data_IF_971414036565
#
_entry.id   IF_971414036565
#
_cell.length_a   1.000
_cell.length_b   1.000
_cell.length_c   1.000
_cell.angle_alpha   90.00
_cell.angle_beta   90.00
_cell.angle_gamma   90.00
#
_symmetry.space_group_name_H-M   'P 1'
#
loop_
_entity.id
_entity.type
_entity.pdbx_description
1 polymer ?
#
# COMPACT_ATOMS: atom_id res chain seq x y z
N UNK A 1 -12.28 -5.36 -14.76
CA UNK A 1 -13.02 -4.79 -13.18
C UNK A 1 -14.40 -3.77 -13.71
N UNK A 2 -14.99 -3.83 -12.57
CA UNK A 2 -16.39 -3.11 -12.84
C UNK A 2 -16.15 -2.12 -11.67
N UNK A 3 -16.82 -1.10 -12.27
CA UNK A 3 -16.81 0.49 -11.74
C UNK A 3 -16.81 0.37 -10.29
N UNK A 4 -17.46 -0.55 -9.38
CA UNK A 4 -17.01 -0.54 -8.25
C UNK A 4 -15.52 -1.37 -7.83
N UNK A 5 -14.56 -1.64 -8.51
CA UNK A 5 -13.47 -1.84 -8.02
C UNK A 5 -12.62 -0.93 -8.25
N UNK A 6 -12.79 0.27 -9.21
CA UNK A 6 -11.87 1.02 -9.34
C UNK A 6 -11.82 2.02 -7.36
N UNK A 7 -12.61 1.80 -6.90
CA UNK A 7 -12.82 2.79 -5.44
C UNK A 7 -12.65 3.97 -5.09
N UNK A 8 -13.12 4.88 -6.68
CA UNK A 8 -13.19 6.04 -6.64
C UNK A 8 -14.53 6.69 -7.20
N UNK A 9 -14.98 7.30 -5.99
CA UNK A 9 -16.52 7.89 -6.28
C UNK A 9 -16.37 9.25 -7.27
N UNK A 10 -17.27 9.21 -8.02
CA UNK A 10 -17.98 10.33 -8.97
C UNK A 10 -16.72 10.64 -10.45
N UNK A 11 -16.74 9.28 -10.92
CA UNK A 11 -15.46 9.66 -12.26
C UNK A 11 -16.30 9.81 -12.76
N UNK A 12 -15.39 10.56 -13.73
CA UNK A 12 -15.98 11.42 -15.25
C UNK A 12 -16.09 9.71 -16.07
N UNK A 13 -17.00 9.80 -16.58
CA UNK A 13 -17.75 8.57 -17.53
C UNK A 13 -16.25 7.77 -18.61
N UNK A 14 -15.70 8.64 -19.04
CA UNK A 14 -15.28 8.18 -20.37
C UNK A 14 -13.37 8.10 -19.98
N UNK A 15 -13.32 9.17 -18.55
CA UNK A 15 -12.06 8.42 -17.56
C UNK A 15 -12.03 7.31 -16.84
N UNK A 16 -13.06 6.94 -16.40
CA UNK A 16 -13.30 5.39 -15.87
C UNK A 16 -13.64 4.08 -16.92
N UNK A 17 -14.21 4.69 -18.30
CA UNK A 17 -13.98 3.79 -19.32
C UNK A 17 -12.93 3.45 -19.94
N UNK A 18 -11.80 4.66 -20.11
CA UNK A 18 -10.59 4.41 -20.21
C UNK A 18 -9.60 3.98 -18.93
N UNK A 19 -9.70 4.11 -18.02
CA UNK A 19 -9.05 2.93 -16.65
C UNK A 19 -9.32 1.73 -16.60
N UNK A 20 -10.55 1.04 -16.80
CA UNK A 20 -11.20 -0.04 -16.41
C UNK A 20 -10.34 -0.82 -18.10
N UNK A 21 -10.21 -0.26 -19.60
CA UNK A 21 -9.55 -1.02 -20.50
C UNK A 21 -8.73 -0.70 -20.01
N UNK A 22 -7.28 0.09 -19.75
CA UNK A 22 -6.05 -0.21 -19.21
C UNK A 22 -6.31 -0.99 -18.04
N UNK A 23 -6.68 -1.53 -17.18
CA UNK A 23 -6.82 -2.05 -16.01
C UNK A 23 -6.28 -3.60 -16.97
N UNK A 24 -7.75 -3.74 -17.56
CA UNK A 24 -7.54 -5.26 -18.37
C UNK A 24 -6.34 -5.30 -19.13
N UNK A 25 -5.56 -4.54 -19.55
CA UNK A 25 -4.49 -4.79 -20.27
C UNK A 25 -3.45 -5.22 -19.10
N UNK A 26 -3.43 -4.24 -17.54
CA UNK A 26 -2.50 -4.25 -17.31
C UNK A 26 -2.45 -5.53 -16.34
N UNK A 27 -3.63 -6.60 -16.19
CA UNK A 27 -3.92 -7.88 -15.75
C UNK A 27 -3.74 -8.72 -16.96
N UNK A 28 -3.90 -8.51 -17.93
CA UNK A 28 -3.52 -9.87 -19.74
C UNK A 28 -2.01 -9.48 -19.29
N UNK A 29 -1.14 -8.59 -19.32
CA UNK A 29 0.17 -8.32 -18.99
C UNK A 29 0.67 -9.18 -18.14
N UNK A 30 0.06 -8.91 -16.90
CA UNK A 30 0.71 -9.21 -15.49
C UNK A 30 0.25 -10.86 -15.75
N UNK A 31 -0.46 -11.56 -16.25
CA UNK A 31 -0.85 -12.73 -16.22
C UNK A 31 0.15 -13.63 -17.18
N UNK A 32 0.74 -12.61 -18.91
CA UNK A 32 1.28 -12.97 -19.39
C UNK A 32 3.10 -13.11 -19.15
N UNK A 33 3.31 -12.47 -18.03
CA UNK A 33 4.76 -12.64 -17.53
C UNK A 33 4.67 -13.30 -16.42
N UNK A 34 3.94 -14.40 -16.03
CA UNK A 34 4.06 -15.28 -15.02
C UNK A 34 4.05 -16.74 -15.89
N UNK A 35 4.79 -16.60 -16.55
CA UNK A 35 4.76 -17.88 -17.90
C UNK A 35 5.95 -18.36 -17.27
N UNK A 36 6.53 -19.51 -17.12
CA UNK A 36 7.92 -20.84 -17.04
C UNK A 36 7.58 -22.28 -17.70
N UNK A 37 8.93 -22.53 -17.62
CA UNK A 37 8.86 -24.12 -18.44
C UNK A 37 8.33 -25.17 -16.38
N UNK A 38 8.64 -24.66 -15.40
CA UNK A 38 8.70 -25.01 -14.45
C UNK A 38 6.97 -25.23 -13.52
N UNK A 39 6.17 -26.45 -13.53
CA UNK A 39 4.72 -26.28 -12.91
C UNK A 39 4.35 -25.32 -11.77
N UNK A 40 5.18 -25.86 -10.88
CA UNK A 40 5.10 -25.57 -9.59
C UNK A 40 5.42 -23.65 -9.42
N UNK A 41 6.28 -23.05 -10.45
CA UNK A 41 6.75 -22.04 -10.41
C UNK A 41 5.13 -21.33 -10.85
N UNK A 42 4.82 -21.64 -12.08
CA UNK A 42 3.57 -21.32 -12.42
C UNK A 42 2.51 -21.00 -11.45
N UNK A 43 1.99 -21.81 -10.78
CA UNK A 43 1.25 -22.11 -9.64
C UNK A 43 1.07 -21.33 -8.61
N UNK A 44 2.62 -21.31 -8.10
CA UNK A 44 2.76 -20.71 -6.89
C UNK A 44 2.59 -18.89 -7.13
N UNK A 45 3.14 -18.44 -8.40
CA UNK A 45 3.37 -17.34 -8.68
C UNK A 45 1.89 -16.32 -9.47
N UNK A 46 1.41 -17.51 -9.13
CA UNK A 46 -0.48 -17.22 -10.07
C UNK A 46 -0.97 -17.10 -8.81
N UNK A 47 -0.71 -17.50 -7.79
CA UNK A 47 -1.83 -17.58 -6.73
C UNK A 47 -1.74 -16.36 -6.01
N UNK A 48 -1.38 -15.02 -5.83
CA UNK A 48 -1.99 -13.97 -5.08
C UNK A 48 -2.14 -13.17 -5.92
N UNK A 49 -2.03 -13.36 -7.82
CA UNK A 49 -2.84 -12.55 -8.43
C UNK A 49 -3.88 -13.28 -8.93
N UNK A 50 -4.47 -14.05 -8.87
CA UNK A 50 -5.92 -14.77 -9.08
C UNK A 50 -6.35 -14.48 -7.80
N UNK A 51 -5.94 -14.46 -6.72
CA UNK A 51 -6.23 -14.46 -5.54
C UNK A 51 -6.72 -12.65 -5.42
N UNK A 52 -6.27 -11.62 -6.06
CA UNK A 52 -6.97 -10.69 -6.60
C UNK A 52 -6.68 -9.44 -5.68
N UNK A 53 -6.84 -8.50 -5.57
CA UNK A 53 -6.62 -7.24 -4.96
C UNK A 53 -7.25 -5.91 -5.61
N UNK A 54 -6.55 -4.71 -4.68
CA UNK A 54 -7.72 -3.46 -5.31
C UNK A 54 -6.71 -3.34 -6.47
N UNK A 55 -5.75 -3.07 -6.88
CA UNK A 55 -4.74 -2.58 -8.16
C UNK A 55 -4.38 -1.26 -7.60
N UNK A 56 -4.79 -1.35 -6.01
CA UNK A 56 -3.99 0.65 -6.48
C UNK A 56 -2.86 1.01 -7.32
N UNK A 57 -1.29 0.85 -7.21
CA UNK A 57 -0.30 0.95 -7.57
C UNK A 57 -0.39 1.29 -9.16
N UNK A 58 -1.35 0.18 -10.03
CA UNK A 58 -1.62 0.15 -11.36
C UNK A 58 -2.40 1.10 -11.55
N UNK A 59 -3.83 1.44 -10.74
CA UNK A 59 -4.33 2.44 -10.98
C UNK A 59 -3.79 3.91 -10.93
N UNK A 60 -2.88 4.16 -9.37
CA UNK A 60 -2.29 5.74 -9.49
C UNK A 60 -1.51 5.60 -11.06
N UNK A 61 -0.78 4.64 -11.25
CA UNK A 61 0.28 4.85 -12.41
C UNK A 61 -0.63 5.20 -13.35
N UNK A 62 -2.05 4.63 -13.58
CA UNK A 62 -2.95 4.91 -14.98
C UNK A 62 -3.35 6.62 -14.78
N UNK A 63 -3.35 6.73 -13.81
CA UNK A 63 -3.94 8.51 -13.16
C UNK A 63 -2.88 9.56 -13.59
N UNK A 64 -1.73 8.87 -13.26
CA UNK A 64 -0.60 9.97 -13.32
C UNK A 64 -0.28 9.93 -14.87
N UNK A 65 -0.35 8.84 -15.62
CA UNK A 65 -0.76 9.00 -17.03
C UNK A 65 -1.47 9.90 -18.04
N UNK A 66 -2.79 10.07 -16.96
CA UNK A 66 -3.81 11.10 -17.57
C UNK A 66 -2.87 12.94 -17.50
N UNK A 67 -1.63 12.91 -17.22
CA UNK A 67 -1.29 14.31 -17.51
C UNK A 67 -0.42 14.30 -18.30
N UNK A 68 -0.14 13.25 -18.74
CA UNK A 68 0.49 13.34 -20.36
C UNK A 68 -0.43 12.53 -21.96
N UNK A 69 0.48 11.67 -22.11
CA UNK A 69 -0.28 10.76 -23.37
C UNK A 69 -0.63 9.01 -23.00
N UNK A 70 -1.79 9.64 -22.34
CA UNK A 70 -2.23 8.17 -21.86
C UNK A 70 -2.38 6.72 -22.44
N UNK A 71 -2.46 5.75 -21.95
CA UNK A 71 -2.72 4.37 -22.84
C UNK A 71 -1.85 4.23 -23.38
N UNK A 72 -0.22 4.50 -23.51
CA UNK A 72 0.87 3.66 -23.99
C UNK A 72 0.97 2.34 -23.70
N UNK A 73 2.04 1.46 -24.31
CA UNK A 73 2.05 0.40 -23.78
C UNK A 73 3.61 0.37 -22.74
N UNK A 74 4.28 1.67 -22.82
CA UNK A 74 5.19 1.79 -21.24
C UNK A 74 4.67 2.05 -20.00
N UNK A 75 3.33 2.87 -20.34
CA UNK A 75 2.63 2.89 -19.07
C UNK A 75 2.10 1.59 -19.12
N UNK A 76 1.38 0.59 -19.71
CA UNK A 76 1.01 -0.56 -19.26
C UNK A 76 1.87 -1.54 -18.44
N UNK A 77 3.67 -1.25 -18.83
CA UNK A 77 4.31 -2.18 -18.62
C UNK A 77 4.91 -1.55 -17.28
N UNK A 78 4.78 -0.41 -16.77
CA UNK A 78 5.30 0.31 -15.68
C UNK A 78 4.28 0.02 -14.34
N UNK A 79 2.82 -0.03 -14.64
CA UNK A 79 1.96 -0.28 -13.92
C UNK A 79 2.11 -1.64 -13.49
N UNK A 80 2.67 -3.11 -14.29
CA UNK A 80 2.77 -4.49 -14.23
C UNK A 80 4.12 -4.37 -13.09
N UNK A 81 5.02 -3.37 -13.32
CA UNK A 81 6.03 -3.32 -13.03
C UNK A 81 6.05 -3.34 -10.96
N UNK A 82 5.35 -2.38 -11.04
CA UNK A 82 4.92 -1.57 -9.87
C UNK A 82 3.94 -2.34 -9.09
N UNK A 83 2.96 -3.64 -9.53
CA UNK A 83 2.15 -4.37 -8.97
C UNK A 83 3.01 -5.56 -8.91
N UNK A 84 3.94 -6.44 -9.83
CA UNK A 84 4.67 -7.39 -9.38
C UNK A 84 6.04 -6.75 -8.47
N UNK A 85 6.24 -6.07 -8.28
CA UNK A 85 7.42 -5.49 -7.32
C UNK A 85 6.37 -5.48 -5.93
N UNK A 86 5.05 -5.34 -5.67
CA UNK A 86 4.32 -5.64 -4.47
C UNK A 86 3.96 -6.91 -3.80
N UNK A 87 3.66 -7.29 -4.99
CA UNK A 87 2.95 -9.09 -5.45
C UNK A 87 4.44 -9.80 -4.57
N UNK A 88 5.59 -9.49 -5.07
CA UNK A 88 6.65 -10.30 -4.62
C UNK A 88 7.01 -9.75 -3.33
N UNK A 89 6.99 -8.46 -2.53
CA UNK A 89 7.09 -8.45 -1.04
C UNK A 89 6.01 -9.32 -0.30
N UNK A 90 4.49 -9.17 -0.69
CA UNK A 90 3.87 -9.67 -0.35
C UNK A 90 4.27 -11.44 0.05
N UNK A 91 5.19 -12.11 -0.56
CA UNK A 91 5.39 -13.34 -0.57
C UNK A 91 6.71 -13.88 0.54
N UNK A 92 6.88 -12.50 0.42
CA UNK A 92 8.32 -12.65 1.86
C UNK A 92 7.37 -11.87 3.08
N UNK A 93 6.62 -11.15 3.26
CA UNK A 93 6.13 -10.56 4.21
C UNK A 93 5.42 -11.33 4.71
N UNK A 94 4.42 -12.45 3.78
CA UNK A 94 3.90 -13.70 4.95
C UNK A 94 4.73 -14.60 5.21
N UNK A 95 6.13 -14.51 5.12
CA UNK A 95 7.02 -15.22 5.83
C UNK A 95 7.36 -14.87 6.85
N UNK A 96 7.65 -13.51 6.91
CA UNK A 96 7.65 -12.86 7.79
C UNK A 96 7.01 -12.92 8.95
N UNK A 97 5.90 -12.66 8.75
CA UNK A 97 4.46 -12.72 9.44
C UNK A 97 3.84 -13.86 9.60
N UNK A 98 4.30 -15.09 9.27
CA UNK A 98 3.58 -16.43 9.69
C UNK A 98 2.44 -16.61 9.30
N UNK A 99 1.92 -15.38 8.14
CA UNK A 99 0.64 -15.09 7.89
C UNK A 99 -0.20 -16.73 7.38
N UNK A 100 -1.45 -16.98 7.73
CA UNK A 100 -1.87 -17.94 7.47
C UNK A 100 -2.66 -18.17 6.10
N UNK A 101 -2.94 -16.86 5.96
CA UNK A 101 -4.08 -16.58 5.39
C UNK A 101 -3.59 -14.79 4.20
N UNK A 102 -3.91 -14.81 2.92
CA UNK A 102 -3.24 -13.13 1.85
C UNK A 102 -4.62 -13.27 1.43
N UNK A 103 -5.27 -12.44 1.07
CA UNK A 103 -6.36 -11.83 0.20
C UNK A 103 -7.53 -13.00 0.71
N UNK A 104 -7.71 -13.33 1.72
CA UNK A 104 -8.62 -14.21 1.97
C UNK A 104 -8.51 -16.06 1.46
N UNK A 105 -7.19 -16.10 0.96
CA UNK A 105 -6.96 -17.78 0.25
C UNK A 105 -5.58 -17.73 1.73
N UNK A 106 -5.55 -19.14 1.58
CA UNK A 106 -4.06 -19.77 2.41
C UNK A 106 -3.02 -19.46 1.71
N UNK A 107 -1.85 -18.88 2.51
CA UNK A 107 -0.53 -18.11 2.06
C UNK A 107 0.21 -19.09 1.31
N UNK A 108 0.84 -18.40 0.72
CA UNK A 108 1.94 -19.04 -0.34
C UNK A 108 3.20 -20.32 0.88
N UNK A 109 3.64 -19.71 2.04
CA UNK A 109 4.01 -19.93 3.06
C UNK A 109 3.28 -21.35 3.99
N UNK A 110 1.85 -20.82 3.83
CA UNK A 110 1.27 -21.93 4.54
C UNK A 110 1.02 -23.01 3.62
N UNK A 111 0.79 -22.49 2.25
CA UNK A 111 0.37 -24.27 1.58
C UNK A 111 1.55 -24.46 0.92
N UNK A 112 2.69 -23.96 0.87
CA UNK A 112 4.17 -24.57 0.40
C UNK A 112 5.07 -24.89 1.14
N UNK A 113 4.78 -24.04 2.27
CA UNK A 113 6.42 -23.45 2.98
C UNK A 113 7.10 -22.60 2.16
N UNK A 114 8.17 -22.20 3.57
CA UNK A 114 8.52 -20.72 3.17
C UNK A 114 9.85 -20.37 2.20
N UNK A 115 10.63 -21.57 1.92
CA UNK A 115 11.39 -21.88 1.03
C UNK A 115 10.42 -21.77 -0.44
N UNK A 116 9.58 -22.36 -0.57
CA UNK A 116 8.75 -22.24 -2.04
C UNK A 116 7.98 -20.72 -2.15
N UNK A 117 7.68 -19.86 -0.79
CA UNK A 117 7.35 -18.75 -0.70
C UNK A 117 8.36 -17.62 -1.25
N UNK A 118 9.85 -17.87 -0.79
CA UNK A 118 10.51 -17.20 -0.60
C UNK A 118 11.19 -16.81 -2.51
N UNK A 119 11.40 -18.41 -2.81
CA UNK A 119 11.78 -18.12 -3.90
C UNK A 119 10.87 -17.63 -5.06
N UNK A 120 9.29 -18.17 -4.84
CA UNK A 120 8.54 -17.64 -5.80
C UNK A 120 8.31 -15.73 -5.52
N UNK A 121 8.43 -15.24 -4.93
CA UNK A 121 9.12 -13.40 -4.69
C UNK A 121 10.01 -13.16 -5.07
N UNK A 122 11.42 -13.91 -5.33
CA UNK A 122 12.35 -14.15 -5.93
C UNK A 122 12.30 -13.96 -7.55
N UNK A 123 11.54 -14.89 -7.71
CA UNK A 123 11.05 -15.30 -9.32
C UNK A 123 10.58 -13.79 -9.77
N UNK A 124 9.72 -13.38 -8.77
CA UNK A 124 8.80 -12.20 -8.97
C UNK A 124 9.34 -11.03 -9.30
N UNK A 125 10.41 -11.21 -8.27
CA UNK A 125 11.53 -9.95 -8.82
C UNK A 125 12.35 -10.01 -10.08
N UNK A 126 13.14 -11.48 -10.33
CA UNK A 126 13.35 -11.14 -11.81
C UNK A 126 12.35 -10.96 -12.66
N UNK A 127 11.30 -11.34 -13.28
CA UNK A 127 10.31 -10.47 -14.21
C UNK A 127 10.26 -9.44 -13.75
N UNK A 128 9.55 -8.44 -12.61
CA UNK A 128 9.74 -7.01 -12.20
C UNK A 128 11.71 -6.59 -13.05
N UNK A 129 12.49 -7.23 -12.99
CA UNK A 129 13.58 -6.59 -13.76
C UNK A 129 13.68 -6.44 -14.77
N UNK A 130 13.25 -7.86 -15.57
CA UNK A 130 13.48 -8.01 -16.73
C UNK A 130 12.60 -7.28 -17.56
N UNK A 131 11.30 -6.40 -17.08
CA UNK A 131 10.24 -5.70 -17.41
C UNK A 131 10.85 -4.01 -17.31
N UNK A 132 11.44 -3.96 -16.10
CA UNK A 132 12.35 -2.51 -15.98
C UNK A 132 13.47 -2.43 -17.30
N UNK A 133 13.96 -3.27 -17.20
CA UNK A 133 15.32 -3.71 -18.26
C UNK A 133 14.25 -2.82 -19.84
N UNK A 134 13.62 -3.10 -20.57
CA UNK A 134 12.81 -3.10 -21.46
C UNK A 134 11.87 -1.31 -21.31
N UNK A 135 12.03 -0.76 -20.02
CA UNK A 135 11.44 0.45 -20.02
C UNK A 135 12.47 1.58 -19.80
N UNK A 136 14.18 1.10 -19.12
CA UNK A 136 15.29 1.78 -19.77
C UNK A 136 15.50 2.20 -18.68
N UNK A 137 17.06 2.51 -18.39
CA UNK A 137 18.25 3.27 -17.34
C UNK A 137 17.70 4.22 -16.81
N UNK A 138 16.69 4.63 -16.71
CA UNK A 138 15.59 5.83 -15.24
C UNK A 138 14.84 4.87 -14.83
N UNK A 139 14.37 3.81 -15.73
CA UNK A 139 13.33 2.81 -14.62
C UNK A 139 14.14 2.59 -13.91
N UNK A 140 14.99 1.73 -14.13
CA UNK A 140 15.97 0.91 -13.20
C UNK A 140 16.87 1.52 -12.16
N UNK A 141 16.66 2.75 -12.14
CA UNK A 141 17.28 3.63 -11.37
C UNK A 141 16.17 3.99 -10.28
N UNK A 142 15.37 4.50 -10.70
CA UNK A 142 13.68 4.97 -9.72
C UNK A 142 13.58 3.62 -9.07
N UNK A 143 13.37 2.61 -9.80
CA UNK A 143 13.16 1.59 -8.83
C UNK A 143 13.99 0.87 -7.92
N UNK A 144 15.33 1.02 -8.13
CA UNK A 144 16.14 0.32 -7.29
C UNK A 144 16.24 1.64 -5.94
N UNK A 145 16.27 2.76 -6.05
CA UNK A 145 15.99 3.35 -4.65
C UNK A 145 14.55 3.45 -4.44
N UNK A 146 13.47 3.04 -5.13
CA UNK A 146 12.53 2.78 -4.54
C UNK A 146 12.53 1.53 -3.74
N UNK A 147 13.31 0.45 -4.09
CA UNK A 147 13.15 -0.89 -3.22
C UNK A 147 13.80 -0.93 -2.35
N UNK A 148 14.67 -0.25 -2.42
CA UNK A 148 16.13 0.26 -1.23
C UNK A 148 15.61 0.50 -0.35
N UNK A 149 14.82 1.89 -0.43
CA UNK A 149 13.63 2.57 0.59
C UNK A 149 12.63 1.13 1.54
N UNK A 150 11.83 0.60 0.23
CA UNK A 150 10.90 -0.64 0.72
C UNK A 150 11.55 -1.51 2.11
N UNK A 151 12.95 -2.06 1.77
CA UNK A 151 13.92 -2.84 2.23
C UNK A 151 14.01 -2.15 3.65
N UNK A 152 14.46 -1.39 3.52
CA UNK A 152 14.84 -0.33 4.82
C UNK A 152 13.73 0.16 5.92
N UNK A 153 12.70 0.10 5.17
CA UNK A 153 11.47 0.67 6.07
C UNK A 153 11.06 -0.93 6.28
N UNK A 154 11.20 -2.24 5.69
CA UNK A 154 10.97 -3.54 6.57
C UNK A 154 11.67 -4.11 7.19
N UNK A 155 12.93 -3.09 7.28
CA UNK A 155 13.99 -3.80 8.48
C UNK A 155 13.59 -2.74 9.85
N UNK A 156 13.11 -1.38 9.72
CA UNK A 156 12.90 -0.37 10.57
C UNK A 156 11.53 -1.42 11.56
N UNK A 157 10.90 -1.35 10.57
CA UNK A 157 9.47 -1.77 11.59
C UNK A 157 9.86 -3.18 12.19
N UNK A 158 10.73 -4.55 11.88
CA UNK A 158 11.55 -5.75 12.53
C UNK A 158 12.07 -5.15 13.47
N UNK A 159 12.98 -4.13 13.83
CA UNK A 159 13.58 -4.08 14.79
C UNK A 159 13.41 -2.90 15.68
N UNK A 160 12.17 -1.87 15.29
CA UNK A 160 11.41 -1.11 16.49
C UNK A 160 12.43 -0.19 16.13
N UNK A 161 12.17 1.07 16.99
CA UNK A 161 12.42 2.21 16.85
C UNK A 161 14.38 2.60 17.85
N UNK A 162 15.00 3.05 16.94
CA UNK A 162 16.44 3.23 17.25
C UNK A 162 16.34 4.15 18.16
N UNK A 163 17.97 4.26 18.99
CA UNK A 163 17.72 5.79 20.17
C UNK A 163 18.37 7.12 19.45
N UNK A 164 17.90 7.81 19.42
CA UNK A 164 17.33 9.48 18.93
C UNK A 164 16.16 9.66 17.86
N UNK A 165 15.45 8.37 17.57
CA UNK A 165 14.00 8.85 17.37
C UNK A 165 12.89 8.68 18.29
N UNK A 166 12.13 9.54 18.31
CA UNK A 166 10.68 9.13 18.81
C UNK A 166 9.92 7.69 18.32
N UNK A 167 9.01 7.19 18.87
CA UNK A 167 8.27 6.43 18.43
C UNK A 167 7.34 6.93 16.96
N UNK A 168 6.73 8.15 16.94
CA UNK A 168 6.06 8.85 16.29
C UNK A 168 7.07 9.28 14.69
N UNK A 169 7.77 9.38 14.45
CA UNK A 169 9.21 9.76 13.61
C UNK A 169 9.24 8.57 13.44
N UNK A 170 10.06 7.18 13.96
CA UNK A 170 10.05 6.29 13.27
C UNK A 170 8.92 5.39 12.78
N UNK A 171 7.54 5.62 13.27
CA UNK A 171 6.59 5.09 12.45
C UNK A 171 5.96 5.62 11.57
N UNK A 172 6.32 7.15 11.50
CA UNK A 172 5.86 8.10 10.05
C UNK A 172 6.93 7.94 8.94
N UNK A 173 8.45 7.57 9.36
CA UNK A 173 9.41 6.90 8.49
C UNK A 173 8.98 5.54 7.68
N UNK A 174 8.51 4.47 9.03
CA UNK A 174 8.34 3.29 8.38
C UNK A 174 7.08 3.51 7.34
N UNK A 175 6.16 4.00 7.71
CA UNK A 175 5.19 3.79 6.80
C UNK A 175 5.28 4.82 5.24
N UNK A 176 6.56 5.22 5.45
CA UNK A 176 6.69 6.08 4.20
C UNK A 176 7.59 5.29 3.00
N UNK A 177 8.59 5.01 3.80
CA UNK A 177 9.62 3.83 2.93
C UNK A 177 9.00 2.33 2.69
N UNK A 178 8.25 1.94 3.21
CA UNK A 178 7.50 0.39 3.04
C UNK A 178 6.58 0.44 2.19
N UNK A 179 5.69 1.47 2.55
CA UNK A 179 4.52 1.50 1.61
C UNK A 179 4.27 2.89 0.96
N UNK A 180 4.85 3.91 1.23
CA UNK A 180 4.45 5.29 0.36
C UNK A 180 5.36 5.32 -0.83
N UNK A 181 7.12 4.64 -0.51
CA UNK A 181 7.54 4.80 -1.57
C UNK A 181 7.00 3.86 -3.07
N UNK A 182 7.00 2.98 -2.99
CA UNK A 182 6.27 2.40 -4.11
C UNK A 182 5.00 3.12 -4.48
N UNK A 183 4.38 3.21 -3.89
CA UNK A 183 2.69 4.51 -4.50
C UNK A 183 3.07 5.75 -4.86
N UNK A 184 4.19 6.21 -4.56
CA UNK A 184 5.07 7.33 -5.83
C UNK A 184 5.44 7.13 -6.21
N UNK A 185 6.24 6.01 -6.87
CA UNK A 185 6.69 5.27 -7.65
C UNK A 185 5.76 5.13 -8.84
N UNK A 186 4.60 4.58 -8.12
CA UNK A 186 3.17 4.12 -9.40
C UNK A 186 2.80 5.36 -9.72
N UNK A 187 2.38 6.65 -9.51
CA UNK A 187 2.07 7.54 -9.83
C UNK A 187 3.50 8.53 -10.43
N UNK A 188 4.55 8.65 -10.15
CA UNK A 188 5.31 8.86 -10.86
C UNK A 188 5.89 8.04 -12.49
N UNK A 189 5.75 6.67 -12.27
CA UNK A 189 6.21 6.49 -13.42
C UNK A 189 5.12 6.39 -14.45
N UNK A 190 3.88 6.53 -14.07
CA UNK A 190 2.53 7.11 -15.29
C UNK A 190 2.47 8.22 -15.37
N UNK A 191 3.01 9.37 -14.76
CA UNK A 191 3.34 10.56 -15.84
C UNK A 191 4.59 10.24 -16.40
N UNK A 192 6.00 10.04 -16.00
CA UNK A 192 7.57 9.73 -16.69
C UNK A 192 6.88 9.10 -18.13
N UNK A 193 6.20 8.09 -18.21
CA UNK A 193 5.99 7.25 -19.28
C UNK A 193 4.96 7.69 -20.01
N UNK A 194 4.06 8.36 -19.79
CA UNK A 194 2.99 9.05 -20.93
C UNK A 194 4.11 10.61 -21.25
N UNK A 195 4.90 10.93 -20.90
CA UNK A 195 5.97 12.18 -21.21
C UNK A 195 5.09 13.46 -20.14
N UNK A 196 4.85 13.14 -19.41
CA UNK A 196 3.98 14.38 -17.98
C UNK A 196 5.23 15.68 -18.20
N UNK A 197 4.79 16.72 -17.82
CA UNK A 197 5.91 18.13 -17.72
C UNK A 197 6.94 17.47 -16.38
N UNK A 198 8.12 17.83 -16.34
CA UNK A 198 8.97 17.95 -15.06
C UNK A 198 8.37 17.88 -13.67
N UNK A 199 7.45 19.47 -13.87
CA UNK A 199 6.67 19.62 -12.53
C UNK A 199 5.13 18.76 -12.09
N UNK A 200 4.85 18.29 -12.82
CA UNK A 200 3.38 17.40 -13.08
C UNK A 200 4.16 16.02 -12.34
N UNK A 201 5.50 16.04 -12.91
CA UNK A 201 6.05 14.32 -12.81
C UNK A 201 6.21 14.73 -10.57
N UNK A 202 6.93 15.62 -10.43
CA UNK A 202 7.01 16.41 -9.09
C UNK A 202 6.11 15.93 -8.08
N UNK A 203 5.11 16.61 -8.40
CA UNK A 203 3.50 16.64 -8.14
C UNK A 203 3.06 15.71 -7.98
N UNK A 204 2.93 14.83 -8.75
CA UNK A 204 2.42 13.38 -8.89
C UNK A 204 3.50 12.40 -7.95
N UNK A 205 4.62 12.68 -7.99
CA UNK A 205 5.60 11.89 -7.07
C UNK A 205 5.60 12.08 -5.14
N UNK A 206 5.59 13.42 -4.79
CA UNK A 206 4.84 13.77 -3.60
C UNK A 206 3.33 13.29 -3.49
N UNK A 207 2.36 13.63 -4.21
CA UNK A 207 1.37 12.83 -4.09
C UNK A 207 1.24 11.43 -3.33
N UNK A 208 1.79 10.42 -4.19
CA UNK A 208 2.35 9.31 -4.28
C UNK A 208 2.45 9.18 -2.53
N UNK A 209 3.49 9.70 -2.24
CA UNK A 209 4.05 9.71 -0.60
C UNK A 209 2.58 10.29 0.31
N UNK A 210 2.27 10.90 -0.57
CA UNK A 210 0.80 11.46 0.95
C UNK A 210 0.08 10.42 0.76
N UNK A 211 -0.43 10.24 -0.46
CA UNK A 211 -1.50 8.63 -0.60
C UNK A 211 -1.03 7.39 0.23
N UNK A 212 0.27 7.14 -0.35
CA UNK A 212 1.22 6.34 0.87
C UNK A 212 0.68 5.92 2.03
N UNK A 213 1.10 7.12 3.12
CA UNK A 213 1.13 7.20 4.22
C UNK A 213 -0.56 7.28 4.10
N UNK A 214 -1.28 8.00 3.78
CA UNK A 214 -3.05 8.47 3.97
C UNK A 214 -3.70 7.06 4.11
N UNK A 215 -3.13 5.99 3.00
CA UNK A 215 -3.65 4.68 3.10
C UNK A 215 -3.42 3.91 4.09
N UNK A 216 -2.09 3.77 4.89
CA UNK A 216 -1.71 3.31 5.64
C UNK A 216 -2.36 3.57 7.07
N UNK A 217 -2.22 4.82 7.33
CA UNK A 217 -3.33 5.41 8.03
C UNK A 217 -4.75 5.06 8.74
N UNK A 218 -5.26 4.81 6.88
CA UNK A 218 -6.43 4.87 7.12
C UNK A 218 -6.48 2.76 7.48
N UNK A 219 -5.56 2.01 6.77
CA UNK A 219 -5.76 1.13 7.88
C UNK A 219 -5.63 0.84 8.74
N UNK A 220 -4.53 1.37 9.72
CA UNK A 220 -4.46 1.48 10.91
C UNK A 220 -5.56 1.12 12.19
N UNK A 221 -6.08 2.88 11.41
CA UNK A 221 -7.23 2.83 12.30
C UNK A 221 -8.57 1.82 11.27
N UNK A 222 -8.72 1.29 10.25
CA UNK A 222 -10.04 0.14 10.29
C UNK A 222 -9.48 -1.00 11.01
N UNK A 223 -8.42 -1.54 11.39
CA UNK A 223 -8.11 -2.54 11.77
C UNK A 223 -8.40 -2.29 13.25
N UNK A 224 -8.39 -1.23 14.13
CA UNK A 224 -9.69 -1.02 15.21
C UNK A 224 -10.74 -0.38 15.50
N UNK A 225 -11.22 -0.03 14.35
CA UNK A 225 -12.34 0.63 14.57
C UNK A 225 -13.54 -0.53 14.03
N UNK A 226 -12.91 -1.41 13.19
CA UNK A 226 -14.18 -2.77 12.94
C UNK A 226 -14.95 -3.16 13.76
N UNK A 227 -16.04 -3.40 13.52
CA UNK A 227 -16.96 -4.53 15.12
C UNK A 227 -17.27 -5.81 14.66
N UNK A 228 -16.94 -6.45 13.25
CA UNK A 228 -16.65 -7.51 12.57
C UNK A 228 -16.19 -7.62 11.19
N UNK A 229 -16.23 -8.57 10.94
CA UNK A 229 -15.59 -9.28 9.25
C UNK A 229 -16.47 -8.51 8.02
N UNK A 230 -16.92 -7.38 8.33
CA UNK A 230 -17.31 -6.35 6.89
C UNK A 230 -15.61 -5.98 6.34
N UNK A 231 -14.63 -6.09 6.98
CA UNK A 231 -13.54 -5.90 6.05
C UNK A 231 -12.93 -6.79 5.31
N UNK A 232 -13.44 -7.87 5.90
CA UNK A 232 -12.83 -9.19 5.44
C UNK A 232 -11.34 -9.50 6.44
N UNK A 233 -10.88 -8.92 7.30
CA UNK A 233 -9.87 -9.00 8.21
C UNK A 233 -10.01 -9.19 9.47
N UNK A 234 -9.43 -10.17 10.29
CA UNK A 234 -10.25 -9.86 11.76
C UNK A 234 -9.47 -8.93 12.75
N UNK A 235 -10.26 -7.79 13.54
CA UNK A 235 -9.78 -6.37 13.62
C UNK A 235 -8.65 -7.05 15.00
N UNK A 236 -8.08 -5.85 15.21
CA UNK A 236 -6.86 -6.40 15.67
C UNK A 236 -5.81 -6.86 15.64
N UNK A 237 -5.51 -7.51 14.32
CA UNK A 237 -4.04 -8.18 14.03
C UNK A 237 -3.14 -7.08 14.50
N UNK A 238 -2.94 -6.00 13.91
CA UNK A 238 -1.74 -5.48 14.37
C UNK A 238 -1.13 -5.66 15.96
N UNK A 239 -2.49 -5.81 17.00
CA UNK A 239 -1.85 -5.75 18.13
C UNK A 239 -1.72 -7.09 18.77
N UNK A 240 -2.25 -8.19 17.58
CA UNK A 240 -1.69 -9.83 18.02
C UNK A 240 -0.25 -10.00 17.35
N UNK A 241 -0.03 -8.67 16.52
CA UNK A 241 1.23 -9.41 15.88
C UNK A 241 2.64 -8.39 16.58
N UNK A 242 1.79 -7.19 17.36
CA UNK A 242 2.67 -5.98 18.40
C UNK A 242 3.37 -5.08 17.48
N UNK A 243 2.58 -4.84 16.14
CA UNK A 243 2.81 -3.87 14.90
C UNK A 243 2.27 -2.67 15.44
N UNK A 244 3.49 -0.92 15.92
CA UNK A 244 2.65 -0.34 16.37
C UNK A 244 2.10 0.46 14.96
N UNK A 245 0.67 1.06 15.38
CA UNK A 245 -0.02 1.89 14.62
C UNK A 245 -0.11 3.11 14.91
N UNK A 246 -0.30 4.33 14.17
CA UNK A 246 -0.35 5.38 14.77
C UNK A 246 -1.28 5.56 16.24
N UNK A 247 -2.47 5.09 16.24
CA UNK A 247 -3.14 4.81 17.34
C UNK A 247 -2.40 4.53 18.60
N UNK A 248 -1.36 3.45 18.71
CA UNK A 248 -0.56 2.71 19.74
C UNK A 248 0.35 3.46 19.89
N UNK A 249 0.92 4.25 19.16
CA UNK A 249 2.14 5.71 19.28
C UNK A 249 1.62 6.46 19.95
N UNK A 250 0.62 6.83 20.06
CA UNK A 250 0.42 8.18 20.20
C UNK A 250 -0.35 7.70 21.85
N UNK A 251 -0.69 6.51 22.31
CA UNK A 251 -0.50 6.34 23.76
C UNK A 251 0.61 5.92 24.28
N UNK A 252 1.28 5.40 23.22
CA UNK A 252 2.87 5.05 24.06
C UNK A 252 3.62 6.12 24.60
N UNK A 253 3.64 7.12 23.76
CA UNK A 253 4.24 8.29 24.13
C UNK A 253 3.93 9.32 24.85
N UNK A 254 2.21 9.12 25.51
CA UNK A 254 1.42 9.80 25.73
C UNK A 254 2.01 9.66 27.50
N UNK A 255 2.35 11.38 27.66
CA UNK A 255 2.88 11.41 29.10
C UNK A 255 1.20 11.57 30.46
N UNK A 256 0.20 10.89 29.74
CA UNK A 256 -1.11 11.06 30.64
C UNK A 256 -0.94 9.77 31.82
N UNK A 257 -1.09 10.09 32.88
CA UNK A 257 -0.63 8.73 33.80
C UNK A 257 -1.52 7.73 33.49
N UNK A 258 -3.29 8.02 33.29
CA UNK A 258 -4.32 7.23 33.05
C UNK A 258 -3.83 6.78 31.93
N UNK A 259 -3.06 6.39 31.11
CA UNK A 259 -2.39 5.69 30.05
C UNK A 259 -1.56 4.72 30.63
N UNK A 260 -0.65 4.68 31.61
CA UNK A 260 0.15 3.92 32.40
C UNK A 260 -0.40 2.16 31.90
N UNK A 261 -1.61 1.64 32.28
CA UNK A 261 -1.80 0.73 32.56
C UNK A 261 -2.36 -0.19 30.70
N UNK A 262 -2.47 1.12 29.86
CA UNK A 262 -2.44 0.85 28.69
C UNK A 262 -1.52 0.62 27.62
N UNK A 263 -0.54 1.30 28.08
CA UNK A 263 1.29 0.99 27.34
C UNK A 263 1.59 0.13 27.88
N UNK A 264 1.14 -0.31 29.08
CA UNK A 264 2.16 -2.19 29.51
C UNK A 264 1.63 -2.88 29.01
N UNK A 265 0.12 -2.77 28.12
CA UNK A 265 -0.79 -3.80 27.24
C UNK A 265 -0.05 -3.72 26.31
N UNK A 266 -0.11 -2.52 25.75
CA UNK A 266 0.41 -2.65 24.28
C UNK A 266 2.01 -2.89 24.12
N UNK A 267 2.90 -2.76 25.11
CA UNK A 267 4.23 -3.00 24.81
C UNK A 267 4.47 -4.20 24.59
N UNK A 268 4.20 -5.34 24.09
CA UNK A 268 4.34 -6.21 23.36
C UNK A 268 3.06 -7.07 23.09
N UNK A 269 3.46 -7.77 21.90
CA UNK A 269 2.00 -8.94 21.06
C UNK A 269 1.00 -9.27 22.11
N UNK A 270 -0.30 -8.97 21.78
CA UNK A 270 -1.49 -9.78 22.29
C UNK A 270 -2.03 -11.02 22.01
N UNK A 271 -1.64 -12.47 22.29
CA UNK A 271 -2.11 -13.55 22.15
C UNK A 271 -3.93 -13.84 22.77
N UNK A 272 -3.71 -12.99 23.46
CA UNK A 272 -5.48 -13.33 24.45
C UNK A 272 -6.12 -12.49 23.89
N UNK A 273 -7.31 -13.30 23.21
CA UNK A 273 -8.52 -12.87 22.46
C UNK A 273 -9.15 -12.22 23.07
N UNK A 274 -9.56 -11.90 24.25
CA UNK A 274 -10.55 -11.75 25.55
C UNK A 274 -9.64 -10.38 25.95
N UNK A 275 -8.51 -10.25 26.09
CA UNK A 275 -7.39 -8.70 25.99
C UNK A 275 -7.09 -8.68 24.78
N UNK A 276 -7.03 -8.90 23.72
CA UNK A 276 -7.28 -8.37 22.19
C UNK A 276 -8.86 -7.17 22.00
N UNK A 277 -10.01 -8.06 22.52
CA UNK A 277 -11.53 -7.41 22.79
C UNK A 277 -11.33 -6.00 23.67
N UNK A 278 -10.77 -6.14 24.54
CA UNK A 278 -10.89 -5.39 25.78
C UNK A 278 -9.97 -4.44 25.61
N UNK A 279 -8.62 -4.61 24.81
CA UNK A 279 -7.87 -3.24 24.33
C UNK A 279 -8.95 -2.52 23.19
N UNK A 280 -9.07 -3.22 22.14
CA UNK A 280 -9.56 -2.83 21.11
C UNK A 280 -11.41 -1.58 21.59
N UNK A 281 -11.70 -2.46 22.31
CA UNK A 281 -13.16 -1.36 22.68
C UNK A 281 -12.04 -0.27 23.55
N UNK A 282 -11.45 0.19 24.20
CA UNK A 282 -10.73 1.04 24.88
C UNK A 282 -10.38 1.71 23.70
N UNK A 283 -9.46 1.05 22.79
CA UNK A 283 -8.94 2.24 22.12
C UNK A 283 -9.82 2.94 20.84
N UNK A 284 -11.12 2.60 20.69
CA UNK A 284 -12.60 2.71 19.84
C UNK A 284 -12.72 4.37 20.30
N UNK A 285 -12.55 4.28 21.52
CA UNK A 285 -13.23 5.53 22.58
C UNK A 285 -12.07 6.43 23.03
N UNK A 286 -10.46 6.02 23.01
CA UNK A 286 -9.43 7.02 23.38
C UNK A 286 -9.18 7.77 22.76
N UNK A 287 -8.73 9.35 22.95
CA UNK A 287 -8.15 10.51 22.65
C UNK A 287 -7.66 10.11 21.36
N UNK A 288 -6.63 8.92 21.23
CA UNK A 288 -5.26 8.93 20.53
C UNK A 288 -6.21 8.54 19.08
N UNK A 289 -7.15 8.11 19.07
CA UNK A 289 -8.23 7.79 18.05
C UNK A 289 -8.73 8.85 17.52
N UNK A 290 -9.30 10.30 18.01
CA UNK A 290 -9.34 11.45 17.63
C UNK A 290 -8.12 12.05 16.66
N UNK A 291 -7.25 12.13 17.54
CA UNK A 291 -6.26 12.78 17.32
C UNK A 291 -5.50 11.96 15.48
N UNK A 292 -5.43 10.43 15.38
CA UNK A 292 -5.09 9.90 14.57
C UNK A 292 -5.83 10.03 13.19
N UNK A 293 -7.70 10.52 13.49
CA UNK A 293 -8.34 10.66 12.39
C UNK A 293 -7.88 12.08 11.79
N UNK A 294 -7.74 12.89 12.88
CA UNK A 294 -7.36 14.72 12.55
C UNK A 294 -6.11 14.00 11.37
N UNK A 295 -5.02 13.71 11.83
CA UNK A 295 -3.83 13.13 11.59
C UNK A 295 -4.19 12.96 9.82
N UNK A 296 -5.09 11.86 9.66
CA UNK A 296 -5.48 11.10 8.45
C UNK A 296 -6.20 11.96 7.56
N UNK A 297 -7.04 13.33 8.33
CA UNK A 297 -7.64 14.50 7.13
C UNK A 297 -6.04 15.57 6.68
N UNK A 298 -5.30 15.74 7.62
CA UNK A 298 -4.54 16.53 7.22
C UNK A 298 -3.86 16.04 6.23
N UNK A 299 -3.27 14.83 6.57
CA UNK A 299 -2.66 14.05 5.27
C UNK A 299 -3.10 14.57 4.03
N UNK A 300 -4.74 14.14 3.96
CA UNK A 300 -5.33 14.22 2.48
C UNK A 300 -5.67 15.64 2.11
N UNK A 301 -5.55 16.70 3.00
CA UNK A 301 -6.01 17.98 2.47
C UNK A 301 -4.48 18.47 1.77
N UNK A 302 -3.16 17.59 2.89
CA UNK A 302 -1.99 17.57 2.13
C UNK A 302 -1.77 17.75 0.29
N UNK A 303 -2.22 16.46 0.48
CA UNK A 303 -2.08 15.67 -1.03
C UNK A 303 -3.14 16.32 -1.85
N UNK A 304 -4.22 16.69 -1.85
CA UNK A 304 -5.18 17.45 -2.29
C UNK A 304 -4.70 18.94 -2.91
N UNK A 305 -4.30 19.61 -1.56
CA UNK A 305 -2.96 21.14 -2.13
C UNK A 305 -2.07 20.65 -3.19
N UNK A 306 -1.23 19.66 -3.24
CA UNK A 306 -0.41 19.07 -3.98
C UNK A 306 -1.31 19.22 -5.79
N UNK A 307 -2.05 18.53 -5.79
CA UNK A 307 -2.90 18.10 -6.73
C UNK A 307 -3.35 19.56 -7.84
N UNK A 308 -4.24 20.52 -6.56
CA UNK A 308 -4.44 21.76 -7.28
C UNK A 308 -3.99 22.63 -8.20
N UNK A 309 -2.08 22.59 -8.23
CA UNK A 309 -1.54 22.68 -8.88
C UNK A 309 -1.30 22.12 -10.28
N UNK A 310 -1.93 21.24 -10.37
CA UNK A 310 -2.24 20.20 -11.70
C UNK A 310 -3.33 20.66 -12.72
N UNK A 311 -3.02 20.75 -13.92
CA UNK A 311 -3.93 20.99 -14.80
C UNK A 311 -5.37 20.66 -14.57
N UNK A 312 -6.56 21.90 -14.54
CA UNK A 312 -7.84 20.87 -14.67
C UNK A 312 -8.11 20.13 -15.63
N UNK A 313 -8.76 18.41 -15.53
CA UNK A 313 -8.96 17.47 -15.93
C UNK A 313 -9.79 16.24 -15.36
N UNK A 314 -10.48 15.56 -15.63
CA UNK A 314 -11.09 14.15 -14.74
C UNK A 314 -10.12 13.69 -14.26
N UNK A 315 -8.73 13.33 -14.77
CA UNK A 315 -8.08 12.57 -13.59
C UNK A 315 -7.30 13.48 -12.43
N UNK A 316 -7.38 14.84 -12.52
CA UNK A 316 -7.44 15.97 -11.63
C UNK A 316 -8.30 15.55 -10.20
N UNK A 317 -9.72 15.34 -10.56
CA UNK A 317 -10.94 15.29 -9.87
C UNK A 317 -10.83 14.18 -9.04
N UNK A 318 -9.96 13.21 -10.24
CA UNK A 318 -10.56 11.66 -9.42
C UNK A 318 -9.29 11.64 -8.40
N UNK A 319 -7.93 12.14 -8.51
CA UNK A 319 -6.83 11.84 -7.64
C UNK A 319 -7.73 12.68 -5.81
N UNK A 320 -8.18 13.50 -6.24
CA UNK A 320 -8.99 14.52 -4.88
C UNK A 320 -9.66 13.58 -4.17
N UNK A 321 -10.48 12.45 -5.22
CA UNK A 321 -11.94 12.12 -5.05
C UNK A 321 -10.91 10.70 -4.07
N UNK A 322 -9.79 10.63 -4.63
CA UNK A 322 -9.24 9.12 -4.06
C UNK A 322 -8.81 9.23 -2.67
N UNK A 323 -8.57 10.72 -2.29
CA UNK A 323 -8.26 11.33 -0.78
C UNK A 323 -9.12 10.77 -0.14
N UNK A 324 -10.77 11.62 -0.31
CA UNK A 324 -12.29 11.28 0.08
C UNK A 324 -12.24 10.10 0.18
N UNK A 325 -12.31 9.60 -0.76
CA UNK A 325 -13.30 7.96 -0.87
C UNK A 325 -11.57 6.82 0.33
N UNK A 326 -10.62 7.27 0.31
CA UNK A 326 -9.66 6.64 2.00
C UNK A 326 -10.22 7.32 3.34
N UNK A 327 -10.53 8.23 3.54
CA UNK A 327 -10.71 8.94 5.05
C UNK A 327 -12.14 8.32 4.68
N UNK A 328 -13.29 8.16 3.75
CA UNK A 328 -14.52 7.72 4.40
C UNK A 328 -14.93 6.09 4.54
N UNK A 329 -13.53 5.50 3.94
CA UNK A 329 -13.64 3.81 4.64
C UNK A 329 -13.06 4.36 6.39
N UNK A 330 -13.01 4.89 7.09
CA UNK A 330 -12.99 4.89 8.18
C UNK A 330 -14.08 5.92 9.20
N UNK A 331 -14.98 6.10 8.28
CA UNK A 331 -16.25 6.67 9.14
C UNK A 331 -16.95 5.57 9.70
#
# INVERSE_FOLDING_TARGET
MSRAQLGIPGLDSALEASLISDMARVEELLRSHIVGKYPLVIETSRHLVEAGGKRLRPLLTLLGAQFGTPGGERVIQAAVVCELTHLATLYHDDVMDEAPLRRGVESANNRWGNTVAILTGDYLFAKTSALLAGLGPEAVRIHAVTFERLVIGQIMETQGATEGLSLLEHYTQVIADKTGSLIATSARYGAIFAGASPRDVEILTEYGEKIGILFQLADDIIDIASETAESGKTPGTDLREGVPTMVTVHILESSDPADEALKATLSAPIHDEAVVAATLKTLRTHKAMEISRKLLVQYADEAKTLVAELKDCPAKDALISLCDAIITRTS
#
